data_IF_729327486966
#
_entry.id   IF_729327486966
#
_cell.length_a   1.000
_cell.length_b   1.000
_cell.length_c   1.000
_cell.angle_alpha   90.00
_cell.angle_beta   90.00
_cell.angle_gamma   90.00
#
_symmetry.space_group_name_H-M   'P 1'
#
loop_
_entity.id
_entity.type
_entity.pdbx_description
1 polymer ?
#
# COMPACT_ATOMS: atom_id res chain seq x y z
N UNK A 1 11.43 -18.44 12.53
CA UNK A 1 10.16 -17.86 12.38
C UNK A 1 9.54 -17.67 10.96
N UNK A 2 8.57 -18.03 10.83
CA UNK A 2 7.48 -17.62 9.06
C UNK A 2 7.76 -16.37 9.29
N UNK A 3 7.65 -15.87 8.34
CA UNK A 3 7.42 -14.23 7.80
C UNK A 3 5.89 -13.92 7.85
N UNK A 4 5.21 -12.72 7.85
CA UNK A 4 4.24 -12.19 7.75
C UNK A 4 3.69 -12.59 6.27
N UNK A 5 4.60 -12.74 5.11
CA UNK A 5 3.77 -13.52 4.08
C UNK A 5 3.96 -14.61 4.11
N UNK A 6 4.93 -15.49 4.48
CA UNK A 6 4.50 -16.72 4.67
C UNK A 6 3.10 -17.64 5.23
N UNK A 7 3.13 -16.63 6.33
CA UNK A 7 1.78 -17.10 6.83
C UNK A 7 0.38 -16.66 6.42
N UNK A 8 0.86 -15.27 5.38
CA UNK A 8 -0.46 -15.24 4.97
C UNK A 8 -1.10 -15.55 3.49
N UNK A 9 0.43 -16.35 3.18
CA UNK A 9 0.40 -17.22 1.79
C UNK A 9 -0.08 -18.45 2.35
N UNK A 10 -0.12 -19.49 3.64
CA UNK A 10 -0.62 -20.38 3.87
C UNK A 10 -2.43 -20.48 4.37
N UNK A 11 -2.60 -19.03 4.77
CA UNK A 11 -3.62 -19.15 4.74
C UNK A 11 -4.96 -18.88 3.75
N UNK A 12 -4.06 -17.63 3.00
CA UNK A 12 -4.78 -17.98 1.32
C UNK A 12 -5.05 -19.56 0.40
N UNK A 13 -3.80 -20.31 0.87
CA UNK A 13 -3.69 -21.56 0.21
C UNK A 13 -4.50 -22.33 0.93
N UNK A 14 -4.89 -22.87 2.30
CA UNK A 14 -5.89 -23.32 3.09
C UNK A 14 -7.04 -22.78 2.82
N UNK A 15 -7.61 -21.51 2.34
CA UNK A 15 -8.89 -21.28 1.97
C UNK A 15 -9.39 -21.84 0.61
N UNK A 16 -8.35 -22.17 -0.28
CA UNK A 16 -8.55 -22.81 -1.55
C UNK A 16 -8.87 -24.08 -1.87
N UNK A 17 -8.41 -24.82 -0.71
CA UNK A 17 -8.62 -26.12 -0.49
C UNK A 17 -9.90 -26.22 -0.14
N UNK A 18 -10.71 -25.58 0.41
CA UNK A 18 -12.03 -26.09 1.02
C UNK A 18 -13.04 -25.33 0.57
N UNK A 19 -13.77 -26.53 -0.54
CA UNK A 19 -14.63 -26.13 -1.35
C UNK A 19 -15.27 -25.23 -2.96
N UNK A 20 -15.62 -25.65 -3.38
CA UNK A 20 -16.31 -25.47 -5.17
C UNK A 20 -15.56 -24.82 -6.26
N UNK A 21 -15.94 -25.88 -7.36
CA UNK A 21 -15.73 -25.32 -8.65
C UNK A 21 -16.02 -23.83 -9.02
N UNK A 22 -15.56 -23.12 -9.19
CA UNK A 22 -15.66 -21.72 -9.70
C UNK A 22 -17.12 -22.32 -11.29
N UNK A 23 -18.28 -21.99 -11.35
CA UNK A 23 -18.50 -22.34 -12.70
C UNK A 23 -18.05 -21.19 -13.75
N UNK A 24 -18.18 -22.38 -15.24
CA UNK A 24 -17.57 -21.25 -16.32
C UNK A 24 -18.57 -20.68 -16.83
N UNK A 25 -18.54 -18.97 -17.30
CA UNK A 25 -18.73 -18.47 -18.18
C UNK A 25 -20.24 -17.59 -17.91
N UNK A 26 -19.86 -16.86 -17.73
CA UNK A 26 -20.97 -15.64 -17.98
C UNK A 26 -20.77 -14.35 -18.73
N UNK A 27 -20.25 -14.48 -19.88
CA UNK A 27 -20.07 -13.79 -20.43
C UNK A 27 -20.95 -12.22 -20.42
N UNK A 28 -20.48 -11.27 -19.69
CA UNK A 28 -21.26 -9.97 -19.23
C UNK A 28 -21.25 -8.96 -20.50
N UNK A 29 -22.11 -8.68 -21.12
CA UNK A 29 -22.00 -7.65 -22.38
C UNK A 29 -21.91 -5.85 -21.29
N UNK A 30 -21.24 -5.28 -21.42
CA UNK A 30 -20.57 -4.30 -20.82
C UNK A 30 -21.37 -2.82 -21.23
N UNK A 31 -22.84 -3.02 -20.90
CA UNK A 31 -23.54 -2.23 -21.08
C UNK A 31 -23.58 -1.02 -19.71
N UNK A 32 -22.90 0.67 -20.04
CA UNK A 32 -22.54 1.28 -19.05
C UNK A 32 -23.61 2.32 -18.56
N UNK A 33 -23.62 1.96 -16.95
CA UNK A 33 -24.40 2.58 -16.42
C UNK A 33 -23.52 3.17 -15.37
N UNK A 34 -23.36 4.57 -15.04
CA UNK A 34 -22.65 4.93 -13.86
C UNK A 34 -23.11 4.65 -12.78
N UNK A 35 -22.56 4.10 -11.30
CA UNK A 35 -22.99 4.02 -9.97
C UNK A 35 -23.14 5.68 -9.78
N UNK A 36 -23.81 6.20 -9.47
CA UNK A 36 -24.07 7.43 -8.96
C UNK A 36 -24.21 6.55 -7.15
N UNK A 37 -23.75 7.91 -6.17
CA UNK A 37 -23.84 7.41 -5.11
C UNK A 37 -24.76 8.45 -4.65
N UNK A 38 -25.45 8.47 -3.36
CA UNK A 38 -26.59 9.41 -2.70
C UNK A 38 -26.45 10.89 -3.00
N UNK A 39 -25.53 11.13 -3.51
CA UNK A 39 -25.32 12.81 -3.47
C UNK A 39 -25.27 12.90 -5.00
N UNK A 40 -25.39 12.22 -5.50
CA UNK A 40 -25.25 12.91 -6.94
C UNK A 40 -23.57 12.90 -7.31
N UNK A 41 -22.91 12.30 -6.81
CA UNK A 41 -21.43 12.81 -7.26
C UNK A 41 -21.09 11.17 -8.12
N UNK A 42 -20.85 11.75 -9.20
CA UNK A 42 -20.07 10.20 -10.51
C UNK A 42 -18.56 9.98 -10.02
N UNK A 43 -18.42 9.08 -8.97
CA UNK A 43 -17.14 8.25 -8.62
C UNK A 43 -16.15 8.71 -10.00
N UNK A 44 -14.94 9.23 -9.62
CA UNK A 44 -13.84 9.79 -10.52
C UNK A 44 -13.90 8.38 -11.50
N UNK A 45 -14.23 8.14 -12.42
CA UNK A 45 -13.97 6.98 -13.21
C UNK A 45 -12.29 6.86 -13.54
N UNK A 46 -11.81 5.30 -12.94
CA UNK A 46 -10.38 5.53 -13.31
C UNK A 46 -10.37 5.49 -14.83
N UNK A 47 -9.79 6.27 -15.56
CA UNK A 47 -9.52 6.63 -16.82
C UNK A 47 -9.60 5.07 -17.59
N UNK A 48 -10.81 5.15 -17.99
CA UNK A 48 -10.94 3.51 -18.95
C UNK A 48 -10.35 4.19 -20.41
N UNK A 49 -8.82 3.20 -20.56
CA UNK A 49 -8.59 3.61 -22.06
C UNK A 49 -7.43 4.32 -22.25
N UNK A 50 -6.19 4.66 -21.27
CA UNK A 50 -5.10 5.19 -21.64
C UNK A 50 -4.55 3.50 -22.18
N UNK A 51 -4.43 3.31 -23.33
CA UNK A 51 -3.88 2.14 -23.61
C UNK A 51 -2.15 1.87 -23.62
N UNK A 52 -1.88 0.82 -23.49
CA UNK A 52 -0.64 0.34 -22.71
C UNK A 52 0.45 1.23 -23.47
N UNK A 53 0.78 2.21 -24.01
CA UNK A 53 1.58 2.89 -24.42
C UNK A 53 1.36 4.44 -23.57
N UNK A 54 0.13 4.70 -23.30
CA UNK A 54 -0.19 5.87 -22.63
C UNK A 54 -0.15 5.33 -20.75
N UNK A 55 0.31 4.39 -20.39
CA UNK A 55 1.30 4.02 -19.07
C UNK A 55 2.60 3.64 -19.69
N UNK A 56 3.14 3.39 -20.46
CA UNK A 56 4.54 3.47 -21.02
C UNK A 56 5.31 4.95 -21.13
N UNK A 57 4.29 5.66 -21.25
CA UNK A 57 4.51 7.11 -21.26
C UNK A 57 4.82 7.67 -20.16
N UNK A 58 4.12 6.85 -19.02
CA UNK A 58 4.25 7.60 -17.52
C UNK A 58 5.23 6.92 -16.96
N UNK A 59 5.85 5.71 -17.78
CA UNK A 59 7.43 5.16 -16.87
C UNK A 59 6.29 4.23 -16.10
N UNK A 60 5.18 3.78 -16.30
CA UNK A 60 4.70 2.33 -15.91
C UNK A 60 4.33 1.09 -16.98
N UNK A 61 4.99 0.03 -16.00
CA UNK A 61 4.71 -1.21 -17.35
C UNK A 61 4.48 -2.18 -16.26
N UNK A 62 3.65 -3.42 -17.22
CA UNK A 62 3.56 -4.59 -16.16
C UNK A 62 4.41 -5.02 -15.64
N UNK A 63 4.06 -5.71 -14.54
CA UNK A 63 4.70 -6.20 -13.28
C UNK A 63 3.77 -7.73 -13.03
N UNK A 64 4.29 -8.73 -12.92
CA UNK A 64 4.03 -10.02 -12.47
C UNK A 64 4.20 -10.70 -10.88
N UNK A 65 3.66 -10.90 -10.78
CA UNK A 65 3.88 -12.24 -9.53
C UNK A 65 3.07 -13.25 -9.33
N UNK A 66 3.14 -14.34 -8.29
CA UNK A 66 2.33 -15.46 -8.63
C UNK A 66 0.96 -15.34 -8.29
N UNK A 67 0.36 -13.99 -7.95
CA UNK A 67 -1.14 -13.79 -7.46
C UNK A 67 -1.63 -12.81 -9.16
N UNK A 68 -0.93 -12.67 -9.92
CA UNK A 68 -1.50 -12.32 -11.22
C UNK A 68 -0.41 -10.92 -11.54
N UNK A 69 -1.26 -10.40 -12.63
CA UNK A 69 -0.37 -8.84 -12.95
C UNK A 69 -0.74 -7.58 -12.41
N UNK A 70 -0.11 -6.21 -12.60
CA UNK A 70 -0.29 -5.17 -12.03
C UNK A 70 0.32 -4.35 -12.68
N UNK A 71 0.11 -2.62 -13.13
CA UNK A 71 0.65 -2.11 -13.18
C UNK A 71 1.75 -1.32 -12.40
N UNK A 72 3.28 -0.77 -12.40
CA UNK A 72 4.43 -0.86 -11.76
C UNK A 72 4.91 0.42 -12.17
N UNK A 73 4.65 1.33 -11.21
CA UNK A 73 6.49 2.70 -11.92
C UNK A 73 7.35 2.52 -11.14
N UNK A 74 8.71 2.74 -11.51
CA UNK A 74 9.32 2.79 -10.64
C UNK A 74 10.28 4.08 -10.89
N UNK A 75 11.05 4.82 -10.02
CA UNK A 75 11.76 5.50 -9.82
C UNK A 75 12.75 5.60 -8.43
N UNK A 76 14.37 6.58 -9.05
CA UNK A 76 14.99 5.99 -7.86
C UNK A 76 15.86 7.20 -7.96
N UNK A 77 15.82 7.55 -6.46
CA UNK A 77 16.39 8.89 -6.48
C UNK A 77 18.10 8.79 -5.68
N UNK A 78 19.25 9.23 -5.91
CA UNK A 78 20.13 9.84 -5.01
C UNK A 78 20.43 10.24 -3.31
N UNK A 79 20.75 9.77 -2.34
CA UNK A 79 20.68 10.02 -1.27
C UNK A 79 20.63 11.95 -1.34
N UNK A 80 21.28 12.92 -2.33
CA UNK A 80 21.78 13.96 -2.65
C UNK A 80 20.45 14.71 -3.26
N UNK A 81 19.63 13.76 -3.91
CA UNK A 81 18.58 14.83 -4.70
C UNK A 81 17.75 15.96 -3.54
N UNK A 82 17.57 16.59 -4.45
CA UNK A 82 16.60 18.14 -3.53
C UNK A 82 15.05 17.61 -3.90
N UNK A 83 14.65 17.73 -3.37
CA UNK A 83 13.30 18.19 -2.69
C UNK A 83 12.79 19.02 -2.09
N UNK A 84 12.47 20.94 -3.05
CA UNK A 84 12.17 21.36 -2.06
C UNK A 84 13.66 21.92 -1.66
N UNK A 85 13.84 22.20 -0.33
CA UNK A 85 14.74 23.08 0.11
C UNK A 85 15.97 21.73 0.98
N UNK A 86 15.11 20.83 0.74
CA UNK A 86 15.85 19.15 1.37
C UNK A 86 16.44 18.43 0.48
N UNK A 87 17.44 17.50 1.13
CA UNK A 87 18.11 16.59 0.54
C UNK A 87 17.01 15.24 1.08
N UNK A 88 17.03 14.28 0.23
CA UNK A 88 16.27 13.21 0.94
C UNK A 88 16.87 12.69 1.54
N UNK A 89 18.67 12.59 1.36
CA UNK A 89 19.64 11.72 2.83
C UNK A 89 19.18 12.59 4.28
N UNK A 90 18.63 13.87 4.03
CA UNK A 90 18.42 13.92 5.21
C UNK A 90 17.82 13.70 6.32
N UNK A 91 16.51 12.51 5.42
CA UNK A 91 15.70 11.68 6.54
C UNK A 91 16.52 10.48 7.44
N UNK A 92 18.28 10.13 6.74
CA UNK A 92 18.77 9.43 7.68
C UNK A 92 19.19 9.83 9.59
N UNK A 93 19.02 11.22 9.59
CA UNK A 93 19.06 11.45 10.41
C UNK A 93 18.28 12.63 11.55
N UNK A 94 17.20 12.62 10.29
CA UNK A 94 15.80 13.37 11.20
C UNK A 94 15.00 12.47 11.25
N UNK A 95 14.82 11.33 10.63
CA UNK A 95 13.86 10.49 11.31
C UNK A 95 13.99 9.85 12.57
N UNK A 96 15.43 9.51 13.30
CA UNK A 96 15.34 8.93 14.81
C UNK A 96 15.04 10.25 15.30
N UNK A 97 14.83 11.64 15.20
CA UNK A 97 14.16 12.54 16.43
C UNK A 97 12.78 12.71 16.26
N UNK A 98 11.81 11.60 15.24
CA UNK A 98 10.40 11.35 15.53
C UNK A 98 10.40 9.86 16.29
N UNK A 99 11.58 9.31 16.76
CA UNK A 99 11.15 7.96 17.80
C UNK A 99 10.30 8.48 18.99
N UNK A 100 10.23 9.47 19.88
CA UNK A 100 9.08 9.93 20.52
C UNK A 100 7.74 9.55 20.05
N UNK A 101 7.43 10.11 18.96
CA UNK A 101 6.39 10.90 18.25
C UNK A 101 6.12 8.82 18.16
N UNK A 102 6.87 7.67 17.53
CA UNK A 102 5.86 6.54 16.96
C UNK A 102 6.15 5.93 18.25
N UNK A 103 6.73 6.39 19.61
CA UNK A 103 6.57 5.05 20.85
C UNK A 103 5.52 5.65 21.31
N UNK A 104 4.84 7.17 21.18
CA UNK A 104 4.08 7.69 21.51
C UNK A 104 2.47 7.13 21.41
N UNK A 105 2.52 7.05 19.32
CA UNK A 105 1.46 6.43 18.77
C UNK A 105 1.32 4.97 18.88
N UNK A 106 2.18 4.42 19.23
CA UNK A 106 2.30 2.49 19.02
C UNK A 106 2.27 2.09 20.78
N UNK A 107 2.12 3.06 22.16
CA UNK A 107 1.79 2.59 23.20
C UNK A 107 1.47 0.94 23.72
N UNK A 108 0.48 0.73 22.48
CA UNK A 108 -0.56 -0.88 22.99
C UNK A 108 0.61 -1.90 22.37
N UNK A 109 1.18 -1.08 21.59
CA UNK A 109 2.66 -2.37 21.01
C UNK A 109 3.71 -2.92 22.31
N UNK A 110 4.09 -3.84 22.59
CA UNK A 110 4.68 -4.71 23.50
C UNK A 110 6.03 -3.96 23.20
N UNK A 111 6.72 -3.12 24.13
CA UNK A 111 8.56 -2.51 23.85
C UNK A 111 8.53 -1.97 22.18
N UNK A 112 8.05 -1.35 21.75
CA UNK A 112 8.16 -0.54 20.88
C UNK A 112 9.72 0.10 20.62
N UNK A 113 10.05 0.87 21.78
CA UNK A 113 11.80 0.91 21.51
C UNK A 113 12.93 -0.09 21.16
N UNK A 114 11.90 -1.45 21.43
CA UNK A 114 13.23 -2.76 20.64
C UNK A 114 13.16 -2.76 18.90
N UNK A 115 12.53 -1.81 18.51
CA UNK A 115 12.44 -1.33 17.12
C UNK A 115 12.73 -0.06 16.80
N UNK A 116 14.31 0.11 16.84
CA UNK A 116 14.27 1.49 16.38
C UNK A 116 14.44 1.99 14.78
N UNK A 117 14.08 3.43 14.99
CA UNK A 117 13.31 4.31 13.95
C UNK A 117 14.77 4.34 13.29
N UNK A 118 14.63 3.76 12.24
CA UNK A 118 15.69 3.93 11.19
C UNK A 118 15.39 4.23 9.64
N UNK A 119 15.75 4.87 8.73
CA UNK A 119 15.33 5.49 7.22
C UNK A 119 15.50 3.91 6.42
N UNK A 120 15.92 2.87 6.65
CA UNK A 120 16.17 1.84 6.10
C UNK A 120 15.18 1.01 6.64
N UNK A 121 14.33 0.94 8.09
CA UNK A 121 13.38 0.25 8.81
C UNK A 121 11.93 0.55 8.60
N UNK A 122 11.54 1.92 7.61
CA UNK A 122 10.50 2.57 7.12
C UNK A 122 10.03 2.21 5.87
N UNK A 123 8.81 1.77 6.05
CA UNK A 123 8.34 2.44 4.46
C UNK A 123 7.21 3.37 4.62
N UNK A 124 7.43 4.14 3.40
CA UNK A 124 6.32 5.68 3.68
C UNK A 124 5.01 4.56 2.58
N UNK A 125 3.99 5.46 2.91
CA UNK A 125 2.92 4.57 2.34
C UNK A 125 1.82 5.64 2.13
N UNK A 126 1.07 5.99 1.06
CA UNK A 126 -0.03 6.60 0.96
C UNK A 126 -0.84 5.73 -0.32
N UNK A 127 -2.22 6.00 -0.40
CA UNK A 127 -3.04 5.52 -1.22
C UNK A 127 -4.11 6.66 -1.73
N UNK A 128 -4.25 6.57 -2.81
CA UNK A 128 -5.54 7.14 -3.51
C UNK A 128 -6.55 5.72 -3.79
N UNK A 129 -8.16 6.29 -3.36
CA UNK A 129 -9.07 5.40 -3.17
C UNK A 129 -10.19 5.40 -4.04
N UNK A 130 -11.05 4.49 -4.41
CA UNK A 130 -12.49 5.03 -5.31
C UNK A 130 -13.10 5.86 -4.31
N UNK A 131 -13.11 5.86 -2.51
CA UNK A 131 -14.00 7.17 -2.37
C UNK A 131 -13.18 7.34 -0.48
N UNK A 132 -13.89 8.22 0.05
CA UNK A 132 -13.16 8.45 1.31
C UNK A 132 -13.69 7.65 2.73
N UNK A 133 -14.26 6.50 2.64
CA UNK A 133 -14.70 6.05 3.85
C UNK A 133 -14.23 4.79 4.04
N UNK A 134 -14.44 4.30 4.68
CA UNK A 134 -13.51 2.91 5.38
C UNK A 134 -14.32 1.84 4.80
N UNK A 135 -15.18 1.22 4.10
CA UNK A 135 -16.72 0.72 3.65
C UNK A 135 -16.00 -0.24 2.61
N UNK A 136 -16.23 -1.59 2.47
CA UNK A 136 -15.94 -2.49 1.88
C UNK A 136 -15.75 -2.50 0.24
N UNK A 137 -17.09 -1.33 0.05
CA UNK A 137 -16.95 -1.14 -1.15
C UNK A 137 -15.97 -0.04 -2.22
N UNK A 138 -14.77 0.26 -0.88
CA UNK A 138 -13.86 1.23 -1.21
C UNK A 138 -12.63 0.45 -1.44
N UNK A 139 -11.87 0.85 -2.70
CA UNK A 139 -10.73 0.29 -2.93
C UNK A 139 -9.37 1.05 -3.46
N UNK A 140 -7.99 0.49 -3.49
CA UNK A 140 -7.05 1.31 -3.62
C UNK A 140 -6.66 1.37 -4.98
N UNK A 141 -6.91 2.71 -6.07
CA UNK A 141 -6.56 2.35 -7.31
C UNK A 141 -5.33 2.64 -7.61
N UNK A 142 -4.67 3.54 -6.87
CA UNK A 142 -3.12 3.78 -6.39
C UNK A 142 -2.35 3.43 -4.87
N UNK A 143 -1.24 2.63 -5.10
CA UNK A 143 -0.67 2.53 -3.78
C UNK A 143 0.90 3.13 -3.97
N UNK A 144 1.08 3.88 -3.53
CA UNK A 144 2.36 4.86 -3.22
C UNK A 144 3.34 4.12 -2.62
N UNK A 145 4.51 3.94 -2.58
CA UNK A 145 5.45 3.46 -1.58
C UNK A 145 6.62 3.89 -1.68
N UNK A 146 7.22 4.47 -0.84
CA UNK A 146 9.24 4.61 -1.01
C UNK A 146 10.13 4.19 0.12
N UNK A 147 11.23 4.31 -0.01
CA UNK A 147 11.91 3.51 0.98
C UNK A 147 12.75 3.76 0.58
N UNK A 148 14.43 3.37 1.44
CA UNK A 148 15.25 3.12 1.27
C UNK A 148 16.11 1.86 1.08
N UNK A 149 16.71 1.77 -0.21
CA UNK A 149 17.63 0.63 -0.30
C UNK A 149 18.86 1.41 -1.11
N UNK A 150 20.57 0.58 -0.90
CA UNK A 150 20.82 0.75 -1.68
C UNK A 150 21.82 2.63 -1.80
N UNK A 151 21.90 2.82 -0.17
CA UNK A 151 22.26 4.11 0.14
C UNK A 151 21.18 5.48 -0.98
N UNK A 152 20.04 4.69 -1.46
CA UNK A 152 18.98 5.90 -2.57
C UNK A 152 17.94 5.83 -2.17
N UNK A 153 17.15 6.22 -3.12
CA UNK A 153 15.17 6.49 -2.50
C UNK A 153 14.89 5.87 -3.39
N UNK A 154 13.72 4.52 -2.93
CA UNK A 154 13.18 4.09 -4.17
C UNK A 154 11.67 4.49 -3.87
N UNK A 155 11.16 4.76 -5.21
CA UNK A 155 9.89 5.27 -5.13
C UNK A 155 8.91 4.25 -6.30
N UNK A 156 8.13 3.58 -5.64
CA UNK A 156 6.91 2.67 -6.54
C UNK A 156 6.01 3.17 -6.35
N UNK A 157 5.10 2.48 -7.60
CA UNK A 157 3.23 3.50 -7.77
C UNK A 157 2.72 2.16 -8.30
N UNK A 158 2.35 1.64 -7.49
CA UNK A 158 0.89 0.24 -8.15
C UNK A 158 -0.24 0.53 -8.66
N UNK A 159 -0.53 0.93 -9.56
CA UNK A 159 -1.84 1.04 -9.92
C UNK A 159 -2.43 -0.44 -10.75
N UNK A 160 -3.66 -0.12 -9.89
CA UNK A 160 -4.87 -1.18 -9.91
C UNK A 160 -6.22 -0.69 -10.58
N UNK A 161 -5.90 -1.31 -11.90
CA UNK A 161 -6.71 -0.92 -12.81
C UNK A 161 -8.36 -1.42 -12.95
N UNK A 162 -8.34 -2.83 -12.39
CA UNK A 162 -9.87 -3.52 -11.89
C UNK A 162 -9.28 -4.28 -10.46
N UNK A 163 -10.36 -4.72 -10.12
CA UNK A 163 -10.30 -5.95 -8.80
C UNK A 163 -9.29 -6.59 -9.08
N UNK A 164 -9.73 -7.51 -10.38
CA UNK A 164 -8.65 -8.44 -10.26
C UNK A 164 -7.21 -8.33 -10.52
N UNK A 165 -6.78 -7.10 -10.31
CA UNK A 165 -4.95 -6.75 -10.06
C UNK A 165 -4.62 -6.51 -8.94
N UNK A 166 -5.74 -6.27 -7.61
CA UNK A 166 -5.16 -6.48 -6.35
C UNK A 166 -4.24 -7.54 -5.77
N UNK A 167 -4.82 -8.49 -5.65
CA UNK A 167 -4.22 -9.48 -5.50
C UNK A 167 -2.93 -9.37 -5.49
N UNK A 168 -2.02 -9.39 -6.60
CA UNK A 168 -1.05 -8.97 -7.24
C UNK A 168 -0.50 -7.71 -6.75
N UNK A 169 -0.82 -7.14 -6.56
CA UNK A 169 -0.66 -5.72 -6.27
C UNK A 169 -0.40 -5.71 -4.55
N UNK A 170 -1.57 -5.98 -3.72
CA UNK A 170 -1.32 -6.37 -2.17
C UNK A 170 -0.12 -7.01 -2.05
N UNK A 171 0.44 -8.02 -3.23
CA UNK A 171 1.50 -9.12 -2.58
C UNK A 171 2.71 -8.50 -2.66
N UNK A 172 2.93 -7.32 -3.65
CA UNK A 172 4.01 -7.00 -3.96
C UNK A 172 4.27 -6.07 -2.55
N UNK A 173 3.11 -5.15 -2.12
CA UNK A 173 3.15 -4.12 -0.75
C UNK A 173 3.35 -5.45 0.05
N UNK A 174 3.07 -6.37 0.52
CA UNK A 174 3.43 -6.83 1.64
C UNK A 174 5.24 -7.84 1.42
N UNK A 175 5.90 -7.59 0.37
CA UNK A 175 7.36 -8.00 -0.16
C UNK A 175 7.53 -6.71 0.30
N UNK A 176 7.47 -5.83 0.01
CA UNK A 176 7.81 -4.37 0.66
C UNK A 176 7.92 -4.28 2.06
N UNK A 177 6.92 -4.54 2.64
CA UNK A 177 6.74 -4.58 4.13
C UNK A 177 7.80 -5.42 4.96
N UNK A 178 8.41 -6.17 4.20
CA UNK A 178 9.38 -7.52 4.91
C UNK A 178 10.89 -6.86 5.03
N UNK A 179 11.18 -6.95 6.23
CA UNK A 179 12.50 -6.35 6.97
C UNK A 179 11.73 -4.74 7.09
N UNK A 180 11.19 -4.34 7.03
CA UNK A 180 10.48 -3.05 7.31
C UNK A 180 9.69 -2.83 8.80
N UNK A 181 10.45 -1.84 10.12
CA UNK A 181 9.34 -2.00 10.81
C UNK A 181 8.41 -1.31 11.45
N UNK A 182 8.73 -0.36 10.55
CA UNK A 182 7.67 0.90 10.37
C UNK A 182 6.96 1.11 9.17
N UNK A 183 6.08 1.92 9.54
CA UNK A 183 5.02 2.52 8.14
C UNK A 183 5.04 3.93 9.12
N UNK A 184 5.75 4.84 7.66
CA UNK A 184 5.22 6.16 7.85
C UNK A 184 4.43 6.94 6.84
N UNK A 185 3.20 7.54 7.51
CA UNK A 185 2.47 7.94 6.20
C UNK A 185 1.32 9.39 6.86
N UNK A 186 0.71 9.84 6.14
CA UNK A 186 0.01 10.93 6.29
C UNK A 186 -1.91 11.03 6.26
N UNK A 187 -1.96 10.47 8.01
CA UNK A 187 -3.24 9.98 8.41
C UNK A 187 -3.69 8.90 7.86
N UNK A 188 -2.16 7.66 7.59
CA UNK A 188 -2.99 6.86 7.23
C UNK A 188 -2.91 5.74 8.03
N UNK A 189 -2.90 5.73 9.42
CA UNK A 189 -3.21 5.32 10.59
C UNK A 189 -4.68 4.97 11.01
N UNK A 190 -5.40 5.95 10.21
CA UNK A 190 -6.95 6.01 10.28
C UNK A 190 -7.71 5.95 9.20
N UNK A 191 -6.93 5.96 8.36
CA UNK A 191 -7.66 5.43 6.40
C UNK A 191 -6.55 4.41 5.61
N UNK A 192 -5.54 4.69 5.38
CA UNK A 192 -4.89 4.05 4.60
C UNK A 192 -4.86 2.33 5.22
N UNK A 193 -3.68 2.18 6.13
CA UNK A 193 -3.69 1.13 6.72
C UNK A 193 -4.98 0.10 7.09
N UNK A 194 -6.32 0.90 7.95
CA UNK A 194 -7.15 0.06 7.90
C UNK A 194 -8.09 -0.45 6.78
N UNK A 195 -7.87 0.58 5.57
CA UNK A 195 -8.46 -0.03 4.54
C UNK A 195 -7.55 -1.25 3.70
N UNK A 196 -6.20 -0.94 3.67
CA UNK A 196 -5.32 -1.75 3.72
C UNK A 196 -5.82 -3.61 4.04
N UNK A 197 -5.74 -3.36 5.61
CA UNK A 197 -6.48 -4.97 6.38
C UNK A 197 -7.90 -5.25 5.76
N UNK A 198 -8.37 -4.26 5.30
CA UNK A 198 -9.85 -5.11 4.70
C UNK A 198 -9.80 -5.60 3.63
N UNK A 199 -9.17 -4.57 2.68
CA UNK A 199 -8.70 -5.41 1.49
C UNK A 199 -7.80 -6.58 1.46
N UNK A 200 -6.72 -6.98 2.47
CA UNK A 200 -6.10 -8.55 2.94
C UNK A 200 -7.31 -9.52 3.24
N UNK A 201 -8.12 -8.90 4.32
CA UNK A 201 -9.19 -10.29 4.50
C UNK A 201 -10.02 -10.13 3.26
N UNK A 202 -10.90 -9.53 2.64
CA UNK A 202 -11.25 -9.40 1.74
C UNK A 202 -10.55 -10.59 0.31
N UNK A 203 -9.32 -10.34 0.23
CA UNK A 203 -8.58 -11.39 -0.43
C UNK A 203 -8.25 -12.78 0.35
N UNK A 204 -8.70 -12.78 1.45
CA UNK A 204 -8.61 -14.44 1.91
C UNK A 204 -7.15 -13.97 2.69
N UNK A 205 -6.71 -13.13 2.97
CA UNK A 205 -5.10 -13.00 3.63
C UNK A 205 -5.66 -12.71 5.26
N UNK A 206 -5.48 -13.30 5.97
CA UNK A 206 -5.31 -12.66 7.80
C UNK A 206 -4.12 -11.85 8.40
N UNK A 207 -4.03 -10.89 8.22
CA UNK A 207 -3.35 -10.02 8.79
C UNK A 207 -3.05 -10.81 10.27
N UNK A 208 -1.39 -11.82 10.53
CA UNK A 208 -1.40 -12.50 12.07
C UNK A 208 0.15 -11.61 12.54
N UNK A 209 -0.19 -11.53 13.74
CA UNK A 209 0.86 -10.47 14.56
C UNK A 209 0.96 -9.44 14.95
N UNK A 210 2.03 -9.27 15.24
CA UNK A 210 2.28 -7.49 15.48
C UNK A 210 2.07 -6.59 13.68
N UNK A 211 1.67 -6.04 13.59
CA UNK A 211 1.62 -5.25 12.15
C UNK A 211 2.77 -4.30 12.15
N UNK A 212 3.42 -3.35 11.54
CA UNK A 212 4.08 -2.69 11.16
C UNK A 212 4.00 -1.25 12.37
N UNK A 213 5.18 -0.94 13.06
CA UNK A 213 4.98 0.20 13.35
C UNK A 213 4.18 1.67 13.51
N UNK A 214 3.17 2.63 13.72
CA UNK A 214 2.89 3.26 12.55
C UNK A 214 3.81 4.67 13.35
N UNK A 215 3.90 5.58 12.33
CA UNK A 215 4.54 7.17 12.30
C UNK A 215 3.44 8.01 11.35
N UNK A 216 2.42 8.27 11.86
CA UNK A 216 1.00 9.06 11.56
C UNK A 216 2.16 10.70 10.86
N UNK A 217 2.17 11.38 10.51
CA UNK A 217 2.89 12.35 10.06
C UNK A 217 1.40 13.60 10.70
N UNK A 218 0.26 13.35 10.50
CA UNK A 218 -0.55 13.99 10.54
C UNK A 218 -0.57 14.77 12.11
N UNK A 219 -0.70 13.88 13.04
CA UNK A 219 -1.12 14.85 14.15
C UNK A 219 0.69 15.76 15.18
N UNK A 220 1.61 15.29 14.38
CA UNK A 220 2.78 16.44 15.17
C UNK A 220 2.79 17.14 14.38
N UNK A 221 2.15 17.31 13.03
CA UNK A 221 2.06 18.73 11.63
C UNK A 221 0.93 19.52 12.28
N UNK A 222 -0.03 19.25 13.21
CA UNK A 222 -1.07 19.94 13.58
C UNK A 222 -0.36 20.98 15.44
N UNK A 223 0.54 19.97 15.54
CA UNK A 223 1.04 20.83 16.60
C UNK A 223 2.03 21.49 16.79
N UNK A 224 2.63 21.87 15.40
CA UNK A 224 3.88 22.96 14.97
C UNK A 224 3.31 24.06 14.56
#
# INVERSE_FOLDING_TARGET
MSTLRERLIRLGAAGRTAGGALPAQAEARVGGTGVTDADGRTAAAVPAGRGAEGWRAMGAGEAHNDWGAFLLRRAAYPAGHRHGRHRLGDLTWALPLLAPVTERQNRRVPDPSARPLRAESVLFLDLETTGLGVGTGNFPFLIGLAYVEDGGFRVEQLFIRHPGEEPAALAHLLDRLQGRTHLATFNGRAFDWPLLVTRFVLNGWRPSGEGPLHLDLLPPSRAL
#
